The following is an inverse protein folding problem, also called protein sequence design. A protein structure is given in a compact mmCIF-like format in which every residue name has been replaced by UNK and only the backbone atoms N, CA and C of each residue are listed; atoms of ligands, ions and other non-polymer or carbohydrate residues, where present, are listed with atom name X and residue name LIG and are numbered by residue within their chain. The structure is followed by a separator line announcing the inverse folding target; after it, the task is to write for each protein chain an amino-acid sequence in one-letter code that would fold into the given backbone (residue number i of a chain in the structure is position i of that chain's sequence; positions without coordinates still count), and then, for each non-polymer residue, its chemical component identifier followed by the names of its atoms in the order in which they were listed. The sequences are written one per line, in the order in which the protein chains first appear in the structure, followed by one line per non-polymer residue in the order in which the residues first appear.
data_IF_987696363425
#
_entry.id   IF_987696363425
#
_cell.length_a   1.000
_cell.length_b   1.000
_cell.length_c   1.000
_cell.angle_alpha   90.00
_cell.angle_beta   90.00
_cell.angle_gamma   90.00
#
_symmetry.space_group_name_H-M   'P 1'
#
loop_
_entity.id
_entity.type
_entity.pdbx_description
1 polymer ?
#
# COMPACT_ATOMS: atom_id res chain seq x y z
N UNK A 1 -20.82 -6.73 -58.21
CA UNK A 1 -19.67 -7.18 -58.01
C UNK A 1 -18.91 -5.56 -57.43
N UNK A 2 -18.49 -6.07 -56.07
CA UNK A 2 -17.25 -7.09 -55.64
C UNK A 2 -16.12 -6.82 -56.63
N UNK A 3 -15.34 -5.47 -55.89
CA UNK A 3 -13.94 -5.77 -55.51
C UNK A 3 -13.47 -5.05 -54.66
N UNK A 4 -12.98 -5.75 -53.36
CA UNK A 4 -12.04 -5.19 -51.97
C UNK A 4 -10.76 -5.58 -52.81
N UNK A 5 -9.51 -5.09 -52.51
CA UNK A 5 -8.39 -5.76 -52.22
C UNK A 5 -7.31 -4.72 -51.86
N UNK A 6 -6.96 -4.64 -50.37
CA UNK A 6 -5.75 -4.79 -49.85
C UNK A 6 -5.18 -3.11 -49.77
N UNK A 7 -4.78 -2.39 -48.74
CA UNK A 7 -3.15 -2.71 -47.65
C UNK A 7 -2.43 -1.93 -47.81
N UNK A 8 -2.53 -0.68 -47.20
CA UNK A 8 -0.79 -0.56 -46.59
C UNK A 8 -1.02 0.35 -45.10
N UNK A 9 -1.77 0.03 -44.43
CA UNK A 9 -1.32 0.79 -43.47
C UNK A 9 -0.13 0.80 -42.77
N UNK A 10 1.04 1.76 -42.52
CA UNK A 10 2.21 1.22 -42.21
C UNK A 10 1.47 1.93 -39.93
N UNK A 11 2.33 0.65 -40.06
CA UNK A 11 1.54 0.26 -38.06
C UNK A 11 3.11 1.10 -37.87
N UNK A 12 3.07 2.45 -37.58
CA UNK A 12 3.84 2.98 -36.78
C UNK A 12 3.73 2.72 -35.48
N UNK A 13 3.65 1.91 -34.81
CA UNK A 13 4.01 1.75 -33.10
C UNK A 13 4.94 2.64 -32.34
N UNK A 14 4.38 3.57 -31.84
CA UNK A 14 4.87 4.65 -31.24
C UNK A 14 4.44 4.70 -29.89
N UNK A 15 4.59 3.93 -28.57
CA UNK A 15 4.02 3.41 -27.27
C UNK A 15 3.12 4.30 -26.80
N UNK A 16 1.88 4.00 -26.76
CA UNK A 16 1.05 5.20 -25.38
C UNK A 16 0.10 5.38 -25.94
N UNK A 17 -0.45 5.79 -27.75
CA UNK A 17 -2.20 6.15 -27.89
C UNK A 17 -2.80 4.82 -28.31
N UNK A 18 -3.97 5.12 -27.59
CA UNK A 18 -5.06 4.42 -28.50
C UNK A 18 -6.48 5.16 -28.43
N UNK A 19 -7.08 5.71 -29.38
CA UNK A 19 -8.12 7.00 -29.82
C UNK A 19 -9.03 5.57 -29.95
N UNK A 20 -10.47 6.01 -28.91
CA UNK A 20 -11.46 5.21 -28.97
C UNK A 20 -12.41 6.58 -28.62
N UNK A 21 -13.32 7.32 -29.70
CA UNK A 21 -14.52 7.60 -29.37
C UNK A 21 -14.27 9.34 -28.77
N UNK A 22 -13.27 9.59 -29.15
CA UNK A 22 -13.54 10.95 -28.92
C UNK A 22 -13.76 11.62 -27.15
N UNK A 23 -12.91 11.02 -26.58
CA UNK A 23 -12.87 11.07 -25.51
C UNK A 23 -11.19 11.12 -24.65
N UNK A 24 -10.92 11.60 -24.38
CA UNK A 24 -9.51 11.84 -23.78
C UNK A 24 -9.32 11.23 -22.63
N UNK A 25 -9.62 10.02 -22.27
CA UNK A 25 -9.74 9.52 -21.18
C UNK A 25 -8.40 9.10 -20.05
N UNK A 26 -7.64 10.38 -19.63
CA UNK A 26 -6.59 9.95 -18.91
C UNK A 26 -6.47 8.87 -18.10
N UNK A 27 -6.19 7.86 -18.39
CA UNK A 27 -5.99 6.16 -17.32
C UNK A 27 -5.03 6.98 -16.72
N UNK A 28 -5.07 6.27 -15.25
CA UNK A 28 -4.27 6.30 -14.39
C UNK A 28 -2.73 5.48 -15.38
N UNK A 29 -1.55 5.82 -15.26
CA UNK A 29 -0.57 5.21 -15.56
C UNK A 29 -0.42 3.35 -14.51
N UNK A 30 -0.76 2.00 -15.33
CA UNK A 30 -0.49 1.26 -14.80
C UNK A 30 1.23 1.22 -14.43
N UNK A 31 1.73 2.14 -13.69
CA UNK A 31 2.61 1.68 -12.63
C UNK A 31 2.76 0.19 -11.72
N UNK A 32 3.39 -0.67 -12.68
CA UNK A 32 3.98 -1.89 -12.36
C UNK A 32 4.94 -1.15 -10.99
N UNK A 33 4.34 -1.28 -9.86
CA UNK A 33 5.55 -0.71 -8.69
C UNK A 33 5.86 -1.85 -8.05
N UNK A 34 6.62 -2.78 -8.56
CA UNK A 34 7.25 -4.17 -7.58
C UNK A 34 7.52 -2.85 -6.23
N UNK A 35 6.35 -2.73 -5.28
CA UNK A 35 6.54 -2.48 -4.38
C UNK A 35 7.45 -3.21 -3.41
N UNK A 36 8.90 -3.37 -3.33
CA UNK A 36 9.65 -3.89 -2.33
C UNK A 36 9.94 -2.48 -0.73
N UNK A 37 9.07 -2.61 -0.67
CA UNK A 37 8.98 -1.86 0.95
C UNK A 37 9.48 -2.99 1.77
N UNK A 38 10.95 -2.68 1.96
CA UNK A 38 11.60 -3.26 3.49
C UNK A 38 11.19 -2.27 4.71
N UNK A 39 9.78 -2.80 5.06
CA UNK A 39 9.61 -2.30 6.59
C UNK A 39 10.74 -2.97 7.40
N UNK A 40 11.00 -2.09 8.19
CA UNK A 40 12.18 -1.94 8.85
C UNK A 40 12.06 -3.66 10.41
N UNK A 41 10.99 -4.39 9.54
CA UNK A 41 10.73 -5.69 10.57
C UNK A 41 11.93 -6.32 10.04
N UNK A 42 12.12 -7.20 11.44
CA UNK A 42 12.79 -8.14 11.47
C UNK A 42 12.08 -9.31 11.06
N UNK A 43 12.13 -10.65 10.12
CA UNK A 43 11.37 -11.18 9.91
C UNK A 43 10.89 -12.32 11.22
N UNK A 44 11.39 -12.51 12.05
CA UNK A 44 11.28 -13.54 13.34
C UNK A 44 10.94 -12.53 14.77
N UNK A 45 10.92 -11.53 14.62
CA UNK A 45 10.88 -10.21 15.66
C UNK A 45 8.98 -10.31 16.13
N UNK A 46 8.59 -10.95 15.22
CA UNK A 46 6.71 -10.42 15.50
C UNK A 46 6.49 -11.71 15.67
N UNK A 47 4.67 -12.49 16.52
CA UNK A 47 4.05 -12.97 15.71
C UNK A 47 3.59 -12.84 14.50
N UNK A 48 2.57 -13.69 14.34
CA UNK A 48 2.72 -13.71 12.35
C UNK A 48 1.22 -12.74 12.28
N UNK A 49 0.22 -12.34 13.64
CA UNK A 49 -0.46 -11.47 13.53
C UNK A 49 -0.50 -10.32 13.72
N UNK A 50 0.84 -9.95 14.34
CA UNK A 50 1.18 -8.67 14.19
C UNK A 50 2.22 -8.29 13.54
N UNK A 51 2.78 -9.23 12.50
CA UNK A 51 3.44 -8.89 11.12
C UNK A 51 1.85 -8.25 10.44
N UNK A 52 1.00 -9.39 10.37
CA UNK A 52 0.00 -8.89 9.33
C UNK A 52 -0.37 -7.46 9.09
N UNK A 53 -0.84 -7.21 10.68
CA UNK A 53 -1.57 -6.08 11.18
C UNK A 53 -0.44 -4.77 10.95
N UNK A 54 1.07 -4.82 10.95
CA UNK A 54 1.89 -4.15 10.80
C UNK A 54 1.53 -3.96 9.24
N UNK A 55 1.96 -4.59 8.59
CA UNK A 55 1.45 -4.68 6.71
C UNK A 55 0.41 -4.46 5.97
N UNK A 56 -0.61 -4.60 6.48
CA UNK A 56 -1.94 -4.07 6.35
C UNK A 56 -2.11 -2.37 6.93
N UNK A 57 -1.46 -1.93 8.10
CA UNK A 57 -1.31 -0.83 8.61
C UNK A 57 -0.35 0.30 7.27
N UNK A 58 0.58 -0.47 7.04
CA UNK A 58 1.70 0.63 6.12
C UNK A 58 0.88 1.11 4.72
N UNK A 59 0.41 -0.18 4.00
CA UNK A 59 -0.83 -0.19 3.02
C UNK A 59 -1.93 0.34 2.79
N UNK A 60 -2.52 0.88 4.19
CA UNK A 60 -3.74 1.60 4.44
C UNK A 60 -2.79 3.21 4.51
N UNK A 61 -1.83 3.47 5.16
CA UNK A 61 -1.25 4.72 5.10
C UNK A 61 -1.19 5.40 3.60
N UNK A 62 -0.09 4.00 2.89
CA UNK A 62 0.49 4.39 1.20
C UNK A 62 -1.22 4.72 0.84
N UNK A 63 -2.42 3.95 0.82
CA UNK A 63 -3.70 4.24 0.17
C UNK A 63 -4.03 5.46 0.29
N UNK A 64 -4.07 5.89 1.67
CA UNK A 64 -4.17 7.26 1.83
C UNK A 64 -3.45 8.58 1.03
N UNK A 65 -2.19 8.21 1.30
CA UNK A 65 -1.25 9.48 0.72
C UNK A 65 -1.43 9.50 -0.91
N UNK A 66 -1.69 8.45 -1.65
CA UNK A 66 -2.06 8.42 -3.17
C UNK A 66 -3.26 8.84 -3.47
N UNK A 67 -4.38 8.56 -2.26
CA UNK A 67 -5.77 9.05 -2.99
C UNK A 67 -6.44 10.18 -2.46
N UNK A 68 -6.06 10.02 -1.37
CA UNK A 68 -6.78 10.87 -0.15
C UNK A 68 -5.50 12.58 0.60
N UNK A 69 -4.94 12.59 -0.54
CA UNK A 69 -3.59 13.82 -0.40
C UNK A 69 -3.30 13.20 0.93
N UNK A 70 -2.87 12.37 1.97
CA UNK A 70 -2.89 12.32 2.88
C UNK A 70 -0.86 12.83 2.89
N UNK A 71 -0.40 13.52 3.73
CA UNK A 71 1.16 13.79 3.76
C UNK A 71 1.86 12.82 3.69
N UNK A 72 3.15 12.56 3.42
CA UNK A 72 3.98 11.10 3.73
C UNK A 72 4.09 10.86 5.07
N UNK A 73 3.74 9.69 5.37
CA UNK A 73 4.24 9.38 6.91
C UNK A 73 5.38 7.84 6.68
N UNK A 74 6.60 8.06 7.24
CA UNK A 74 7.48 7.00 7.16
C UNK A 74 7.71 6.25 8.50
N UNK A 75 7.26 4.70 8.53
CA UNK A 75 8.08 3.96 9.43
C UNK A 75 9.19 3.99 9.60
N UNK A 76 10.19 4.46 10.78
CA UNK A 76 11.49 4.93 11.07
C UNK A 76 11.84 3.37 11.66
N UNK A 77 11.31 2.88 13.00
CA UNK A 77 11.05 1.77 13.23
C UNK A 77 9.74 1.13 14.18
N UNK A 78 9.97 0.08 14.10
CA UNK A 78 9.06 -0.89 14.56
C UNK A 78 9.80 -2.30 15.37
N UNK A 79 9.24 -2.39 16.78
CA UNK A 79 9.77 -3.31 17.64
C UNK A 79 8.61 -3.48 18.93
N UNK A 80 9.40 -4.68 19.49
CA UNK A 80 8.40 -4.87 20.61
C UNK A 80 9.07 -4.49 21.64
N UNK A 81 8.36 -3.51 22.10
CA UNK A 81 8.71 -2.95 23.67
C UNK A 81 8.77 -3.30 24.84
N UNK A 82 8.73 -4.09 26.04
CA UNK A 82 7.90 -4.79 26.67
C UNK A 82 6.78 -5.36 26.10
N UNK A 83 6.92 -6.53 25.69
CA UNK A 83 5.48 -6.96 25.42
C UNK A 83 4.70 -6.63 24.69
N UNK A 84 4.92 -4.94 24.00
CA UNK A 84 4.15 -4.47 23.12
C UNK A 84 4.43 -4.44 21.51
N UNK A 85 3.88 -3.60 21.23
CA UNK A 85 4.16 -3.01 19.99
C UNK A 85 4.24 -1.65 20.05
N UNK A 86 5.63 -1.30 19.25
CA UNK A 86 6.11 0.39 19.20
C UNK A 86 6.09 0.46 17.96
N UNK A 87 5.61 1.55 17.24
CA UNK A 87 5.67 2.34 15.62
C UNK A 87 6.23 3.61 16.29
N UNK A 88 7.70 3.64 15.71
CA UNK A 88 8.20 5.42 15.56
C UNK A 88 8.24 5.63 14.07
N UNK A 89 7.79 6.90 13.51
CA UNK A 89 7.30 7.20 12.79
C UNK A 89 7.74 9.00 12.25
N UNK A 90 7.76 8.84 11.21
CA UNK A 90 8.38 10.65 10.82
C UNK A 90 7.22 11.00 9.77
N UNK A 91 6.92 11.84 9.88
CA UNK A 91 5.96 13.18 8.50
C UNK A 91 4.44 12.37 9.41
N UNK A 92 3.61 12.41 8.06
CA UNK A 92 2.30 11.88 8.20
C UNK A 92 1.34 13.50 8.91
N UNK A 93 -0.36 13.44 9.05
CA UNK A 93 -1.05 13.86 9.62
C UNK A 93 -1.99 13.43 11.34
N UNK A 94 -2.56 13.83 11.75
CA UNK A 94 -3.37 13.53 13.06
C UNK A 94 -4.15 11.82 12.53
N UNK A 95 -4.37 11.68 11.08
CA UNK A 95 -5.25 10.98 10.54
C UNK A 95 -3.87 9.32 10.74
N UNK A 96 -2.67 9.42 10.35
CA UNK A 96 -1.49 8.31 10.51
C UNK A 96 -1.25 8.59 11.78
N UNK A 97 -1.30 9.45 12.68
CA UNK A 97 -1.18 8.93 14.11
C UNK A 97 -2.18 8.43 14.61
N UNK A 98 -3.67 8.58 14.27
CA UNK A 98 -4.61 7.83 14.69
C UNK A 98 -4.76 6.09 14.57
N UNK A 99 -4.22 6.24 12.90
CA UNK A 99 -3.98 4.22 12.37
C UNK A 99 -2.96 3.95 13.26
N UNK A 100 -1.83 4.76 13.84
CA UNK A 100 -0.69 3.69 14.14
C UNK A 100 -1.16 4.18 15.74
N UNK A 101 -2.13 5.06 16.65
CA UNK A 101 -2.13 4.72 17.95
C UNK A 101 -3.42 2.94 18.13
N UNK A 102 -4.56 3.36 17.12
CA UNK A 102 -5.19 2.44 17.00
C UNK A 102 -4.52 0.86 16.85
N UNK A 103 -3.30 0.68 16.14
CA UNK A 103 -2.96 -0.75 15.71
C UNK A 103 -1.73 -0.97 17.36
N UNK A 104 -1.35 -0.09 17.59
CA UNK A 104 -0.39 -0.18 19.07
C UNK A 104 -1.26 -0.53 20.26
N UNK A 105 -2.91 0.59 20.38
CA UNK A 105 -3.38 0.02 21.30
C UNK A 105 -3.76 -1.50 21.12
N UNK A 106 -4.50 -2.07 20.16
CA UNK A 106 -5.10 -2.72 19.48
C UNK A 106 -3.73 -4.46 19.58
N UNK A 107 -2.94 -4.09 19.27
CA UNK A 107 -1.87 -5.08 19.26
C UNK A 107 -1.79 -5.34 20.98
N UNK A 108 -1.90 -4.75 22.17
CA UNK A 108 -2.02 -4.78 23.32
C UNK A 108 -3.15 -5.71 23.79
N UNK A 109 -4.37 -6.22 22.83
CA UNK A 109 -5.50 -6.98 23.50
C UNK A 109 -5.27 -8.21 23.08
N UNK A 110 -4.57 -8.26 21.83
CA UNK A 110 -4.34 -9.49 20.64
C UNK A 110 -3.11 -10.00 21.20
N UNK A 111 -3.39 -11.37 21.11
CA UNK A 111 -2.19 -12.75 21.27
C UNK A 111 -1.25 -12.27 19.60
N UNK A 112 0.07 -12.21 19.84
CA UNK A 112 0.60 -11.43 18.30
C UNK A 112 0.83 -12.67 17.50
N UNK A 113 0.41 -14.69 17.45
CA UNK A 113 1.26 -15.40 16.59
C UNK A 113 -1.05 -15.58 16.05
N UNK A 114 -1.85 -15.46 16.88
CA UNK A 114 -2.85 -15.78 16.82
C UNK A 114 -4.36 -14.95 16.71
N UNK A 115 -3.69 -13.75 16.91
CA UNK A 115 -4.53 -12.50 16.76
C UNK A 115 -6.06 -12.75 17.70
N UNK A 116 -6.52 -13.85 18.62
CA UNK A 116 -7.05 -13.92 19.42
C UNK A 116 -6.84 -13.03 20.61
N UNK A 117 -8.03 -12.51 20.90
CA UNK A 117 -8.18 -11.48 21.92
C UNK A 117 -7.71 -12.20 23.74
N UNK A 118 -6.27 -11.44 23.81
CA UNK A 118 -6.05 -11.95 25.01
C UNK A 118 -6.89 -11.61 26.80
N UNK A 119 -7.88 -12.49 27.24
CA UNK A 119 -8.60 -12.50 27.88
C UNK A 119 -8.54 -11.21 29.04
N UNK A 120 -9.83 -10.89 29.02
CA UNK A 120 -9.72 -8.93 29.86
C UNK A 120 -9.83 -9.74 30.83
#
# INVERSE_FOLDING_TARGET
MKNAVKKETSIRQRRGLQVVNNILVLGPPLINIEFIVSLPLKENSFGSMWHEMIVYLDDEIKMHQIYNDMPAGIFTKIEKLNGKLSIDYEGGNEVTKGMISLIEAYSAKVDEETGQVLNL
#
